data_IF_658256544534
#
_entry.id   IF_658256544534
#
_cell.length_a   1.000
_cell.length_b   1.000
_cell.length_c   1.000
_cell.angle_alpha   90.00
_cell.angle_beta   90.00
_cell.angle_gamma   90.00
#
_symmetry.space_group_name_H-M   'P 1'
#
loop_
_entity.id
_entity.type
_entity.pdbx_description
1 polymer ?
#
# COMPACT_ATOMS: atom_id res chain seq x y z
N UNK A 1 20.01 -24.08 -2.79
CA UNK A 1 20.59 -23.02 -2.77
C UNK A 1 19.37 -22.30 -3.24
N UNK A 2 18.05 -21.42 -2.30
CA UNK A 2 17.76 -20.26 -2.84
C UNK A 2 18.22 -19.29 -3.90
N UNK A 3 17.44 -19.15 -5.44
CA UNK A 3 18.05 -18.86 -6.23
C UNK A 3 17.47 -16.93 -5.59
N UNK A 4 18.51 -16.03 -5.75
CA UNK A 4 18.32 -14.84 -5.08
C UNK A 4 17.86 -14.17 -6.27
N UNK A 5 16.81 -14.21 -6.77
CA UNK A 5 16.47 -13.59 -8.17
C UNK A 5 16.29 -11.80 -7.70
N UNK A 6 16.85 -11.15 -8.16
CA UNK A 6 16.97 -9.93 -8.87
C UNK A 6 16.83 -9.20 -9.87
N UNK A 7 15.66 -8.53 -9.43
CA UNK A 7 14.90 -7.48 -11.35
C UNK A 7 16.37 -6.70 -11.65
N UNK A 8 16.34 -7.14 -12.93
CA UNK A 8 17.46 -5.90 -13.82
C UNK A 8 17.27 -4.87 -13.75
N UNK A 9 18.04 -4.02 -13.48
CA UNK A 9 17.85 -2.64 -13.27
C UNK A 9 16.96 -1.80 -14.64
N UNK A 10 16.97 -2.37 -15.92
CA UNK A 10 16.15 -1.97 -16.67
C UNK A 10 14.94 -2.44 -16.14
N UNK A 11 14.52 -3.68 -15.93
CA UNK A 11 13.24 -3.69 -15.63
C UNK A 11 12.44 -2.96 -14.75
N UNK A 12 13.75 -3.27 -13.71
CA UNK A 12 13.15 -1.63 -12.78
C UNK A 12 12.26 -0.39 -12.82
N UNK A 13 13.48 -0.26 -13.59
CA UNK A 13 13.48 1.30 -14.52
C UNK A 13 11.84 1.47 -15.45
N UNK A 14 11.83 0.54 -16.38
CA UNK A 14 10.67 -0.04 -17.08
C UNK A 14 9.35 -0.16 -16.37
N UNK A 15 9.44 -0.94 -15.32
CA UNK A 15 8.11 -0.81 -14.44
C UNK A 15 7.80 0.50 -13.74
N UNK A 16 9.07 0.79 -13.35
CA UNK A 16 8.54 2.50 -12.58
C UNK A 16 8.21 3.17 -13.64
N UNK A 17 8.45 3.50 -14.62
CA UNK A 17 8.29 4.27 -15.72
C UNK A 17 6.69 4.24 -16.19
N UNK A 18 6.48 2.75 -16.60
CA UNK A 18 4.78 2.67 -16.94
C UNK A 18 4.30 2.55 -15.82
N UNK A 19 4.53 2.64 -14.72
CA UNK A 19 3.30 2.68 -13.36
C UNK A 19 3.73 4.68 -13.02
N UNK A 20 4.16 5.27 -13.60
CA UNK A 20 4.38 6.77 -13.23
C UNK A 20 3.42 7.16 -14.26
N UNK A 21 2.97 6.57 -15.73
CA UNK A 21 2.31 6.90 -16.38
C UNK A 21 0.97 6.66 -16.57
N UNK A 22 1.07 5.54 -15.59
CA UNK A 22 -0.24 4.65 -14.99
C UNK A 22 -1.16 6.23 -14.18
N UNK A 23 -0.49 6.68 -13.05
CA UNK A 23 -0.92 7.59 -12.54
C UNK A 23 -0.75 8.89 -12.89
N UNK A 24 -0.42 9.01 -14.70
CA UNK A 24 -0.38 10.69 -14.73
C UNK A 24 -1.91 10.48 -15.58
N UNK A 25 -1.86 9.42 -16.49
CA UNK A 25 -3.22 8.75 -16.83
C UNK A 25 -4.38 8.90 -16.29
N UNK A 26 -4.41 7.78 -15.04
CA UNK A 26 -5.45 7.97 -14.32
C UNK A 26 -6.13 9.53 -13.36
N UNK A 27 -5.06 10.17 -13.19
CA UNK A 27 -5.32 11.68 -12.41
C UNK A 27 -5.69 12.90 -14.08
N UNK A 28 -5.53 12.47 -15.03
CA UNK A 28 -6.07 12.97 -16.29
C UNK A 28 -7.86 13.71 -15.97
N UNK A 29 -8.07 14.49 -15.83
CA UNK A 29 -9.86 14.96 -16.51
C UNK A 29 -9.95 15.57 -17.54
N UNK A 30 -11.14 15.61 -18.30
CA UNK A 30 -11.87 16.08 -19.33
C UNK A 30 -11.11 17.60 -19.44
N UNK A 31 -10.57 18.15 -18.56
CA UNK A 31 -10.39 19.31 -18.52
C UNK A 31 -8.47 19.83 -18.34
N UNK A 32 -7.74 18.37 -18.64
CA UNK A 32 -6.42 18.12 -18.36
C UNK A 32 -6.20 18.11 -17.08
N UNK A 33 -4.47 18.40 -16.59
CA UNK A 33 -3.93 18.10 -15.49
C UNK A 33 -4.26 19.03 -14.56
N UNK A 34 -4.96 18.56 -13.50
CA UNK A 34 -5.36 19.71 -12.44
C UNK A 34 -4.22 19.04 -11.17
N UNK A 35 -3.25 20.75 -10.85
CA UNK A 35 -2.55 20.36 -9.50
C UNK A 35 -3.10 20.12 -8.91
N UNK A 36 -2.60 18.96 -7.39
CA UNK A 36 -3.59 18.52 -6.39
C UNK A 36 -1.97 18.20 -5.83
N UNK A 37 -1.82 19.33 -4.68
CA UNK A 37 -0.96 19.49 -3.67
C UNK A 37 -0.80 17.78 -2.40
N UNK A 38 -2.02 17.38 -2.23
CA UNK A 38 -2.59 16.35 -1.71
C UNK A 38 -1.96 14.97 -2.31
N UNK A 39 -1.72 15.23 -4.08
CA UNK A 39 -0.95 13.96 -4.36
C UNK A 39 0.08 13.93 -4.09
N UNK A 40 1.08 15.00 -3.97
CA UNK A 40 2.33 14.54 -3.11
C UNK A 40 2.46 14.56 -1.87
N UNK A 41 1.20 14.29 -1.11
CA UNK A 41 1.09 13.72 -0.04
C UNK A 41 1.05 12.16 0.24
N UNK A 42 0.08 11.88 -0.65
CA UNK A 42 0.01 10.50 -1.23
C UNK A 42 1.42 9.77 -1.41
N UNK A 43 1.81 10.48 -2.37
CA UNK A 43 3.41 10.11 -2.71
C UNK A 43 4.30 10.06 -1.82
N UNK A 44 4.36 10.64 -0.70
CA UNK A 44 5.47 10.61 0.63
C UNK A 44 4.61 8.89 1.23
N UNK A 45 3.28 9.34 1.13
CA UNK A 45 2.57 7.73 1.86
C UNK A 45 3.36 6.61 1.47
N UNK A 46 3.25 6.70 0.22
CA UNK A 46 3.54 5.60 -0.45
C UNK A 46 5.44 4.97 -0.12
N UNK A 47 6.07 6.04 -0.52
CA UNK A 47 7.00 5.86 -0.21
C UNK A 47 7.41 5.43 1.10
N UNK A 48 7.07 5.75 2.33
CA UNK A 48 7.22 5.51 3.50
C UNK A 48 6.51 4.31 3.83
N UNK A 49 5.13 4.12 3.14
CA UNK A 49 5.09 2.90 3.51
C UNK A 49 5.92 1.31 3.05
N UNK A 50 6.94 2.10 1.85
CA UNK A 50 7.89 1.19 1.23
C UNK A 50 9.01 1.05 2.10
N UNK A 51 9.48 2.10 2.57
CA UNK A 51 10.63 2.01 3.70
C UNK A 51 10.08 1.14 4.79
N UNK A 52 8.67 1.21 5.33
CA UNK A 52 8.80 0.36 6.62
C UNK A 52 8.21 -1.21 5.90
N UNK A 53 8.27 -1.66 4.99
CA UNK A 53 8.08 -2.95 4.83
C UNK A 53 9.58 -3.09 4.71
N UNK A 54 10.63 -2.95 4.37
CA UNK A 54 11.70 -2.82 4.34
C UNK A 54 12.28 -3.11 5.59
N UNK A 55 12.32 -2.03 6.31
CA UNK A 55 12.44 -1.86 7.97
C UNK A 55 11.80 -3.24 8.64
N UNK A 56 10.53 -3.33 8.35
CA UNK A 56 9.73 -4.87 9.08
C UNK A 56 10.40 -5.96 8.34
N UNK A 57 10.83 -5.80 7.05
CA UNK A 57 11.85 -7.36 6.94
C UNK A 57 12.77 -7.54 7.96
N UNK A 58 13.79 -6.52 7.69
CA UNK A 58 14.93 -6.73 8.70
C UNK A 58 14.58 -6.86 10.11
N UNK A 59 13.21 -6.39 10.33
CA UNK A 59 13.22 -6.61 12.26
C UNK A 59 12.44 -8.01 12.43
N UNK A 60 12.00 -8.75 11.35
CA UNK A 60 11.31 -9.73 11.23
C UNK A 60 12.44 -11.04 11.39
N UNK A 61 13.68 -10.18 11.19
CA UNK A 61 15.01 -11.49 11.44
C UNK A 61 15.73 -11.66 12.38
N UNK A 62 14.84 -10.48 12.76
CA UNK A 62 15.77 -10.28 15.07
C UNK A 62 14.58 -11.63 15.26
N UNK A 63 15.18 -12.09 16.50
CA UNK A 63 14.31 -12.80 17.59
C UNK A 63 13.81 -12.22 18.12
N UNK A 64 13.02 -11.70 17.62
CA UNK A 64 12.21 -10.22 18.49
C UNK A 64 10.43 -11.22 18.11
N UNK A 65 9.37 -11.21 19.13
CA UNK A 65 8.45 -11.59 18.55
C UNK A 65 7.54 -10.65 17.52
N UNK A 66 6.67 -11.42 16.75
CA UNK A 66 5.79 -10.02 15.96
C UNK A 66 5.09 -9.28 16.05
N UNK A 67 4.43 -9.30 17.80
CA UNK A 67 3.80 -8.94 18.80
C UNK A 67 4.12 -7.65 18.96
N UNK A 68 5.89 -7.92 19.59
CA UNK A 68 6.40 -7.01 19.88
C UNK A 68 7.10 -5.84 19.05
N UNK A 69 7.17 -6.25 17.55
CA UNK A 69 7.41 -5.51 16.38
C UNK A 69 6.14 -4.63 16.35
N UNK A 70 5.33 -5.38 15.82
CA UNK A 70 4.03 -4.30 15.51
C UNK A 70 3.46 -3.39 16.67
N UNK A 71 3.70 -4.05 17.86
CA UNK A 71 3.06 -3.27 19.10
C UNK A 71 3.72 -1.83 19.31
N UNK A 72 5.41 -1.68 19.07
CA UNK A 72 5.89 -0.54 19.10
C UNK A 72 5.66 0.23 17.95
N UNK A 73 5.44 -0.26 16.54
CA UNK A 73 5.06 0.06 15.65
C UNK A 73 3.92 1.07 15.39
N UNK A 74 2.92 0.35 16.02
CA UNK A 74 1.62 1.14 16.64
C UNK A 74 1.61 1.78 17.51
N UNK A 75 2.49 2.07 18.75
CA UNK A 75 2.45 2.52 19.74
C UNK A 75 3.27 3.90 19.18
N UNK A 76 4.66 3.76 18.31
CA UNK A 76 5.26 5.15 17.67
C UNK A 76 4.25 6.17 16.88
N UNK A 77 3.43 5.33 15.54
CA UNK A 77 2.37 5.95 14.63
C UNK A 77 1.38 6.92 15.66
N UNK A 78 0.66 5.88 16.53
CA UNK A 78 -0.06 6.73 17.71
C UNK A 78 0.42 7.80 17.92
N UNK A 79 1.61 8.03 18.66
CA UNK A 79 2.76 9.08 19.72
C UNK A 79 2.63 10.37 18.27
N UNK A 80 3.02 9.50 17.20
CA UNK A 80 3.46 10.51 15.68
C UNK A 80 1.98 11.58 15.63
N UNK A 81 0.73 10.40 15.42
CA UNK A 81 -0.84 10.81 15.15
C UNK A 81 -1.11 12.10 16.13
N UNK A 82 -1.09 11.63 17.06
CA UNK A 82 -1.65 12.27 18.22
C UNK A 82 -1.70 13.49 18.01
N UNK A 83 -0.10 14.29 18.08
CA UNK A 83 -0.44 15.94 18.36
C UNK A 83 -0.15 16.29 16.49
N UNK A 84 -1.12 15.49 15.62
CA UNK A 84 -1.32 15.85 14.35
C UNK A 84 -2.59 16.21 13.80
N UNK A 85 -3.53 15.66 15.51
CA UNK A 85 -5.43 16.11 15.52
C UNK A 85 -5.09 17.64 15.78
N UNK A 86 -4.24 17.81 16.49
CA UNK A 86 -4.62 19.03 17.24
C UNK A 86 -4.21 20.30 16.73
N UNK A 87 -3.25 20.23 15.57
CA UNK A 87 -3.03 21.08 14.69
C UNK A 87 -4.15 20.62 13.58
N UNK A 88 -4.63 19.96 13.01
CA UNK A 88 -5.47 20.05 11.96
C UNK A 88 -6.86 20.65 11.97
N UNK A 89 -7.63 20.64 13.86
CA UNK A 89 -8.58 20.68 14.09
C UNK A 89 -8.58 21.42 15.52
N UNK A 90 -7.97 22.79 14.74
CA UNK A 90 -8.37 23.88 16.37
C UNK A 90 -9.50 24.10 17.08
N UNK A 91 -10.52 23.81 16.14
CA UNK A 91 -11.88 23.89 16.79
C UNK A 91 -12.07 22.82 17.46
N UNK A 92 -11.67 22.18 18.52
CA UNK A 92 -11.86 21.31 19.48
C UNK A 92 -13.36 21.22 20.46
N UNK A 93 -14.31 21.87 20.58
CA UNK A 93 -15.59 22.40 20.87
C UNK A 93 -16.44 21.94 19.02
N UNK A 94 -16.02 22.07 18.06
CA UNK A 94 -16.91 21.07 17.07
C UNK A 94 -16.82 19.54 17.23
N UNK A 95 -15.70 19.22 16.77
CA UNK A 95 -14.99 18.04 17.07
C UNK A 95 -16.10 16.80 18.61
N UNK A 96 -16.02 17.60 19.18
CA UNK A 96 -16.77 17.02 20.59
C UNK A 96 -18.47 17.08 20.12
N UNK A 97 -18.80 17.79 19.57
CA UNK A 97 -20.25 18.00 19.49
C UNK A 97 -20.53 16.72 18.20
N UNK A 98 -19.27 16.71 17.11
CA UNK A 98 -19.83 15.47 16.16
C UNK A 98 -19.73 13.88 17.07
N UNK A 99 -18.72 13.54 17.95
CA UNK A 99 -18.71 12.47 18.87
C UNK A 99 -20.17 12.48 19.36
N UNK A 100 -20.79 13.16 20.10
CA UNK A 100 -22.33 13.39 21.00
C UNK A 100 -22.89 12.57 19.85
N UNK A 101 -22.77 13.14 18.31
CA UNK A 101 -23.64 12.32 16.99
C UNK A 101 -23.03 10.81 16.49
N UNK A 102 -21.84 10.51 16.77
CA UNK A 102 -21.39 9.58 16.35
C UNK A 102 -22.08 8.21 16.83
N UNK A 103 -22.74 7.67 15.75
CA UNK A 103 -23.68 6.31 15.80
C UNK A 103 -22.79 5.33 16.16
N UNK A 104 -23.40 4.51 17.00
CA UNK A 104 -22.50 3.05 17.12
C UNK A 104 -22.28 2.39 16.36
N UNK A 105 -22.63 2.43 14.56
CA UNK A 105 -22.47 2.01 13.83
C UNK A 105 -21.14 2.30 13.08
N UNK A 106 -20.80 3.31 13.11
CA UNK A 106 -19.55 4.31 12.59
C UNK A 106 -18.34 3.72 13.59
N UNK A 107 -18.49 3.63 15.05
CA UNK A 107 -17.76 3.15 15.90
C UNK A 107 -17.28 1.22 15.93
N UNK A 108 -18.70 0.89 15.29
CA UNK A 108 -18.34 -0.53 15.07
C UNK A 108 -17.74 -0.35 13.78
N UNK A 109 -17.65 0.11 13.03
CA UNK A 109 -16.81 0.25 11.41
C UNK A 109 -15.18 0.46 12.23
N UNK A 110 -14.97 1.27 13.03
CA UNK A 110 -13.92 2.01 13.08
C UNK A 110 -12.81 1.01 13.84
N UNK A 111 -13.86 -0.02 14.54
CA UNK A 111 -13.14 -0.98 15.78
C UNK A 111 -12.85 -2.60 14.58
N UNK A 112 -13.72 -2.58 13.31
CA UNK A 112 -13.47 -3.71 12.94
C UNK A 112 -12.35 -2.80 11.54
N UNK A 113 -12.13 -1.88 11.22
CA UNK A 113 -11.46 -1.50 10.27
C UNK A 113 -9.90 -1.46 11.38
N UNK A 114 -9.42 -1.07 12.56
CA UNK A 114 -8.44 -1.46 13.28
C UNK A 114 -8.06 -2.60 13.37
N UNK A 115 -8.83 -3.63 14.27
CA UNK A 115 -8.90 -5.03 13.97
C UNK A 115 -7.99 -5.55 12.71
N UNK A 116 -8.88 -5.57 11.95
CA UNK A 116 -8.54 -5.93 10.09
C UNK A 116 -7.53 -5.17 9.79
N UNK A 117 -7.09 -4.15 9.85
CA UNK A 117 -5.47 -3.52 9.92
C UNK A 117 -4.37 -3.93 10.78
N UNK A 118 -4.54 -3.88 12.17
CA UNK A 118 -3.92 -4.99 12.83
C UNK A 118 -3.34 -6.39 12.53
N UNK A 119 -4.35 -6.95 12.18
CA UNK A 119 -4.44 -8.44 12.10
C UNK A 119 -3.56 -8.77 10.78
N UNK A 120 -3.75 -7.68 9.63
CA UNK A 120 -3.15 -7.92 8.48
C UNK A 120 -1.98 -7.28 8.55
N UNK A 121 -1.48 -6.65 9.68
CA UNK A 121 0.07 -5.99 9.74
C UNK A 121 0.78 -7.50 10.47
N UNK A 122 0.29 -8.02 11.30
CA UNK A 122 0.12 -9.70 12.26
C UNK A 122 0.23 -10.54 11.37
N UNK A 123 -0.25 -10.42 10.12
CA UNK A 123 0.20 -11.73 9.71
C UNK A 123 1.19 -11.72 8.11
N UNK A 124 1.35 -10.23 8.09
CA UNK A 124 2.42 -9.73 7.22
C UNK A 124 3.50 -9.46 7.79
N UNK A 125 3.85 -9.73 9.00
CA UNK A 125 5.10 -9.85 9.52
C UNK A 125 5.53 -11.19 10.10
N UNK A 126 4.77 -12.42 10.35
CA UNK A 126 4.95 -13.33 10.12
C UNK A 126 5.15 -13.91 9.10
N UNK A 127 4.50 -13.63 8.02
CA UNK A 127 4.62 -13.93 6.75
C UNK A 127 6.23 -13.46 6.35
N UNK A 128 7.16 -12.35 6.83
CA UNK A 128 8.37 -12.05 6.25
C UNK A 128 9.06 -12.50 7.66
N UNK A 129 8.98 -13.11 8.61
CA UNK A 129 9.80 -14.31 9.09
C UNK A 129 9.71 -15.62 8.67
N UNK A 130 9.12 -16.39 7.60
CA UNK A 130 9.13 -17.40 6.83
C UNK A 130 10.05 -17.62 5.58
N UNK A 131 10.04 -16.22 5.01
CA UNK A 131 10.70 -16.00 3.73
C UNK A 131 11.99 -15.83 3.32
N UNK A 132 12.59 -16.40 2.58
CA UNK A 132 14.28 -16.17 2.81
C UNK A 132 14.35 -14.52 1.99
N UNK A 133 13.80 -14.17 1.34
CA UNK A 133 13.49 -12.86 0.43
C UNK A 133 12.18 -11.82 0.47
N UNK A 134 12.52 -10.95 0.44
CA UNK A 134 10.75 -9.77 0.68
C UNK A 134 10.53 -9.89 -0.83
N UNK A 135 11.39 -10.20 -1.99
CA UNK A 135 10.32 -10.70 -3.23
C UNK A 135 9.63 -11.84 -3.19
N UNK A 136 9.66 -12.68 -2.27
CA UNK A 136 8.28 -14.04 -2.24
C UNK A 136 7.65 -13.55 -2.32
N UNK A 137 7.63 -12.60 -1.26
CA UNK A 137 6.12 -11.84 -0.64
C UNK A 137 5.77 -10.40 -1.40
N UNK A 138 6.77 -10.28 -2.27
CA UNK A 138 5.87 -9.42 -3.45
C UNK A 138 4.79 -9.21 -4.06
N UNK A 139 4.07 -10.21 -4.54
CA UNK A 139 3.29 -11.05 -5.18
C UNK A 139 2.32 -10.91 -4.85
N UNK A 140 2.06 -11.36 -3.44
CA UNK A 140 0.89 -11.72 -2.14
C UNK A 140 0.42 -10.05 -1.68
N UNK A 141 1.42 -9.51 -1.71
CA UNK A 141 1.21 -7.70 -1.44
C UNK A 141 0.92 -6.69 -2.53
N UNK A 142 0.78 -7.33 -3.87
CA UNK A 142 0.54 -6.92 -5.06
C UNK A 142 -0.94 -7.47 -5.56
N UNK A 143 -1.18 -8.61 -4.91
CA UNK A 143 -3.04 -8.50 -4.89
C UNK A 143 -3.66 -7.78 -4.62
N UNK A 144 -3.45 -6.77 -3.49
CA UNK A 144 -4.22 -6.24 -2.85
C UNK A 144 -4.67 -5.06 -3.72
N UNK A 145 -3.43 -4.77 -4.71
CA UNK A 145 -3.89 -3.63 -5.54
C UNK A 145 -5.24 -4.13 -6.93
N UNK A 146 -4.92 -5.97 -6.76
CA UNK A 146 -6.14 -6.13 -7.65
C UNK A 146 -7.61 -6.09 -7.00
N UNK A 147 -7.43 -6.66 -5.75
CA UNK A 147 -8.77 -6.70 -4.84
C UNK A 147 -8.88 -5.43 -4.69
N UNK A 148 -8.72 -4.44 -4.34
CA UNK A 148 -8.81 -2.64 -4.76
C UNK A 148 -9.69 -2.35 -5.92
N UNK A 149 -9.29 -2.83 -6.79
CA UNK A 149 -9.33 -2.31 -8.16
C UNK A 149 -11.18 -2.96 -8.21
N UNK A 150 -11.09 -4.16 -8.16
CA UNK A 150 -11.93 -5.09 -7.96
C UNK A 150 -13.63 -4.49 -7.01
N UNK A 151 -12.82 -3.90 -6.09
CA UNK A 151 -14.23 -3.68 -4.70
C UNK A 151 -14.09 -1.99 -5.49
N UNK A 152 -13.63 -1.44 -5.87
CA UNK A 152 -13.95 -0.41 -6.53
C UNK A 152 -14.90 0.11 -8.01
N UNK A 153 -15.26 -1.13 -8.21
CA UNK A 153 -16.03 -1.58 -9.47
C UNK A 153 -16.95 -2.73 -8.82
N UNK A 154 -16.79 -3.24 -7.85
CA UNK A 154 -18.23 -3.99 -7.24
C UNK A 154 -19.05 -2.97 -6.43
N UNK A 155 -18.18 -2.62 -5.43
CA UNK A 155 -19.01 -1.75 -4.48
C UNK A 155 -19.00 -0.75 -4.54
N UNK A 156 -18.24 0.21 -5.31
CA UNK A 156 -18.64 1.47 -5.31
C UNK A 156 -19.45 2.00 -6.21
N UNK A 157 -20.25 2.75 -5.99
CA UNK A 157 -21.04 3.18 -7.25
C UNK A 157 -20.15 4.66 -7.54
N UNK A 158 -19.18 4.40 -8.29
CA UNK A 158 -17.70 5.42 -8.37
C UNK A 158 -18.22 4.95 -10.03
N UNK A 159 -18.72 6.20 -10.94
CA UNK A 159 -18.40 6.32 -12.06
C UNK A 159 -16.59 6.79 -12.84
N UNK A 160 -15.81 5.63 -12.82
CA UNK A 160 -14.82 5.77 -13.29
C UNK A 160 -14.98 6.31 -15.22
N UNK A 161 -14.06 6.84 -15.45
CA UNK A 161 -13.41 7.24 -16.46
C UNK A 161 -13.17 6.39 -17.23
N UNK A 162 -12.64 6.14 -18.58
CA UNK A 162 -12.06 5.12 -19.58
C UNK A 162 -10.39 5.36 -19.31
N UNK A 163 -10.04 6.76 -19.03
CA UNK A 163 -8.85 7.27 -18.95
C UNK A 163 -8.56 6.87 -17.33
N UNK A 164 -9.44 6.97 -16.18
CA UNK A 164 -9.01 5.92 -15.09
C UNK A 164 -8.78 4.17 -15.29
N UNK A 165 -9.38 4.21 -15.95
CA UNK A 165 -9.67 2.62 -15.80
C UNK A 165 -8.42 2.31 -16.37
N UNK A 166 -7.67 2.65 -17.36
CA UNK A 166 -6.95 2.42 -18.30
C UNK A 166 -5.37 3.20 -17.62
N UNK A 167 -5.82 3.90 -16.66
CA UNK A 167 -4.71 4.27 -15.68
C UNK A 167 -3.84 3.07 -14.38
N UNK A 168 -5.51 3.17 -14.38
CA UNK A 168 -5.16 2.06 -13.10
C UNK A 168 -5.02 0.56 -13.60
N UNK A 169 -5.41 0.03 -14.52
CA UNK A 169 -5.07 -0.86 -15.21
C UNK A 169 -3.74 -0.77 -15.80
N UNK A 170 -2.74 0.16 -15.77
CA UNK A 170 -0.85 -0.10 -16.25
C UNK A 170 -0.54 0.05 -15.07
N UNK A 171 -1.17 0.42 -13.76
CA UNK A 171 -0.45 0.36 -12.57
C UNK A 171 -0.24 -0.69 -12.06
N UNK A 172 -1.46 -1.56 -12.22
CA UNK A 172 -2.17 -2.82 -11.66
C UNK A 172 -0.49 -4.05 -12.62
N UNK A 173 -0.84 -3.81 -14.11
CA UNK A 173 -0.01 -4.14 -14.88
C UNK A 173 1.91 -4.19 -14.21
N UNK A 174 2.10 -3.05 -14.60
CA UNK A 174 3.54 -2.52 -13.99
C UNK A 174 3.63 -2.98 -12.75
N UNK A 175 2.92 -3.48 -11.91
CA UNK A 175 3.13 -3.80 -10.26
C UNK A 175 3.65 -5.41 -10.49
N UNK A 176 2.64 -5.83 -11.48
CA UNK A 176 2.94 -7.92 -11.93
C UNK A 176 4.05 -7.80 -12.54
N UNK A 177 3.74 -7.13 -13.54
CA UNK A 177 5.72 -7.20 -14.56
C UNK A 177 6.74 -7.08 -13.73
N UNK A 178 6.55 -6.52 -12.76
CA UNK A 178 7.86 -5.64 -11.48
C UNK A 178 7.90 -6.99 -10.95
N UNK A 179 6.93 -7.52 -10.32
CA UNK A 179 6.99 -8.99 -9.96
C UNK A 179 7.31 -10.29 -9.98
N UNK A 180 6.89 -10.87 -11.23
CA UNK A 180 6.45 -12.06 -12.10
C UNK A 180 7.58 -11.96 -13.41
N UNK A 181 8.03 -10.34 -14.10
CA UNK A 181 8.87 -10.28 -14.68
C UNK A 181 10.36 -11.10 -14.55
N UNK A 182 10.83 -10.62 -13.67
CA UNK A 182 12.36 -11.51 -13.06
C UNK A 182 12.06 -13.29 -13.21
N UNK A 183 10.84 -13.37 -12.53
CA UNK A 183 11.08 -15.02 -12.53
C UNK A 183 10.87 -15.93 -14.01
N UNK A 184 9.94 -15.00 -14.92
CA UNK A 184 9.86 -15.18 -16.09
C UNK A 184 10.40 -15.09 -16.85
N UNK A 185 11.72 -14.56 -16.97
CA UNK A 185 12.99 -13.86 -17.68
C UNK A 185 13.53 -14.99 -17.34
N UNK A 186 13.72 -15.55 -16.10
CA UNK A 186 15.08 -16.49 -15.79
C UNK A 186 14.56 -18.07 -16.00
N UNK A 187 13.47 -18.01 -16.07
CA UNK A 187 12.49 -19.04 -16.65
C UNK A 187 13.57 -19.63 -18.39
N UNK A 188 13.22 -18.40 -19.16
CA UNK A 188 13.60 -18.46 -20.79
C UNK A 188 14.92 -18.37 -20.69
N UNK A 189 15.41 -18.02 -19.69
CA UNK A 189 17.12 -17.80 -19.66
C UNK A 189 17.68 -20.07 -19.06
N UNK A 190 17.12 -20.01 -18.64
CA UNK A 190 17.27 -21.42 -18.26
C UNK A 190 16.90 -22.55 -19.37
N UNK A 191 16.57 -22.05 -19.93
CA UNK A 191 16.24 -22.50 -20.88
C UNK A 191 15.21 -23.99 -20.86
N UNK A 192 14.62 -24.36 -20.07
CA UNK A 192 13.20 -24.91 -19.70
C UNK A 192 12.02 -24.32 -20.30
#
# INVERSE_FOLDING_TARGET
MPLHFKPSLFMLLSTFTLMALGVVIQNMTTQGIIWRWDLLLGLAAGFFNGCSQVALFRASKVDLPVMVINGWSFAFAAMIVMPMLTITQPNYTASLIHMNELSWGVVTLLIMLGFSTASTQFYRSKAYCLVASNSELAPLIYTNLIFAFLFQILFYDTNMTWLQVVGTGLIILASLLNTFGPRYLDYWKLGV
#
